data_IF_088010601207
#
_entry.id   IF_088010601207
#
_cell.length_a   1.000
_cell.length_b   1.000
_cell.length_c   1.000
_cell.angle_alpha   90.00
_cell.angle_beta   90.00
_cell.angle_gamma   90.00
#
_symmetry.space_group_name_H-M   'P 1'
#
loop_
_entity.id
_entity.type
_entity.pdbx_description
1 polymer ?
#
# COMPACT_ATOMS: atom_id res chain seq x y z
N UNK A 1 -8.04 7.50 -19.21
CA UNK A 1 -7.33 7.06 -17.73
C UNK A 1 -8.11 6.17 -17.35
N UNK A 2 -7.49 4.62 -17.11
CA UNK A 2 -7.56 3.27 -16.53
C UNK A 2 -7.49 3.62 -15.35
N UNK A 3 -8.24 3.64 -14.42
CA UNK A 3 -8.31 3.89 -13.20
C UNK A 3 -7.85 1.92 -12.76
N UNK A 4 -6.85 2.32 -11.86
CA UNK A 4 -6.15 1.47 -11.21
C UNK A 4 -7.21 0.88 -10.01
N UNK A 5 -7.00 -0.81 -10.01
CA UNK A 5 -8.00 -1.28 -8.99
C UNK A 5 -7.66 -1.63 -7.73
N UNK A 6 -8.09 -2.17 -6.72
CA UNK A 6 -7.41 -2.06 -5.41
C UNK A 6 -6.74 -2.93 -5.73
N UNK A 7 -7.15 -4.27 -6.06
CA UNK A 7 -6.11 -5.52 -6.07
C UNK A 7 -4.70 -5.34 -6.96
N UNK A 8 -4.57 -4.58 -7.52
CA UNK A 8 -3.47 -4.07 -8.17
C UNK A 8 -2.84 -2.99 -7.23
N UNK A 9 -3.69 -1.90 -6.41
CA UNK A 9 -2.98 -0.86 -5.50
C UNK A 9 -2.08 -2.35 -4.64
N UNK A 10 -2.86 -3.16 -4.06
CA UNK A 10 -2.52 -3.87 -2.90
C UNK A 10 -1.11 -4.38 -3.44
N UNK A 11 -1.00 -4.75 -4.37
CA UNK A 11 0.11 -5.74 -5.44
C UNK A 11 1.19 -5.23 -5.43
N UNK A 12 0.86 -4.11 -6.16
CA UNK A 12 1.95 -2.96 -5.78
C UNK A 12 2.50 -2.35 -4.79
N UNK A 13 2.07 -1.80 -3.39
CA UNK A 13 2.26 -1.55 -2.46
C UNK A 13 3.34 -2.84 -1.47
N UNK A 14 2.95 -4.31 -1.69
CA UNK A 14 3.40 -4.90 -1.48
C UNK A 14 5.22 -4.92 -1.23
N UNK A 15 4.85 -4.73 -3.09
CA UNK A 15 6.40 -4.37 -3.23
C UNK A 15 7.66 -3.27 -2.59
N UNK A 16 6.81 -2.26 -1.60
CA UNK A 16 7.54 -0.89 -1.12
C UNK A 16 6.99 -1.82 0.61
N UNK A 17 6.98 -2.85 0.82
CA UNK A 17 6.83 -3.76 2.22
C UNK A 17 8.18 -4.11 2.93
N UNK A 18 8.69 -3.01 3.64
CA UNK A 18 9.70 -3.50 4.37
C UNK A 18 10.20 -3.31 5.84
N UNK A 19 10.71 -4.22 6.82
CA UNK A 19 11.09 -4.11 7.98
C UNK A 19 11.31 -2.69 8.46
N UNK A 20 10.47 -2.18 9.47
CA UNK A 20 11.63 -1.01 10.09
C UNK A 20 12.80 -1.41 11.22
N UNK A 21 13.21 -0.64 12.11
CA UNK A 21 14.25 -0.50 13.08
C UNK A 21 13.33 -0.97 13.92
N UNK A 22 12.15 -0.88 14.35
CA UNK A 22 11.29 -1.32 15.38
C UNK A 22 10.91 -2.82 15.18
N UNK A 23 11.35 -3.69 16.14
CA UNK A 23 11.21 -5.09 16.31
C UNK A 23 9.78 -5.41 16.22
N UNK A 24 9.53 -6.33 14.83
CA UNK A 24 8.23 -7.35 14.78
C UNK A 24 7.43 -6.07 14.12
N UNK A 25 7.94 -4.88 12.94
CA UNK A 25 7.40 -3.89 12.62
C UNK A 25 7.36 -3.70 11.03
N UNK A 26 6.90 -4.04 10.52
CA UNK A 26 6.75 -3.04 9.12
C UNK A 26 6.04 -2.48 8.46
N UNK A 27 6.73 -1.49 7.18
CA UNK A 27 5.71 -0.54 6.99
C UNK A 27 6.02 -0.51 5.11
N UNK A 28 5.31 0.65 4.72
CA UNK A 28 5.40 0.57 3.08
C UNK A 28 6.54 2.01 3.40
N UNK A 29 7.47 1.33 2.56
CA UNK A 29 8.47 2.43 2.33
C UNK A 29 8.76 2.99 0.68
N UNK A 30 8.18 3.87 -0.10
CA UNK A 30 8.60 4.53 -1.51
C UNK A 30 9.72 4.79 -1.90
N UNK A 31 11.03 4.64 -0.57
CA UNK A 31 11.90 4.88 -1.17
C UNK A 31 12.58 3.63 -1.56
N UNK A 32 12.51 2.97 -1.76
CA UNK A 32 12.08 1.18 -2.60
C UNK A 32 11.77 1.37 -3.73
N UNK A 33 10.97 2.67 -4.20
CA UNK A 33 10.80 2.54 -5.71
C UNK A 33 11.28 3.33 -6.34
N UNK A 34 11.67 3.29 -8.14
CA UNK A 34 12.72 4.05 -8.51
C UNK A 34 11.79 5.61 -8.88
N UNK A 35 12.30 6.41 -8.66
CA UNK A 35 12.13 7.76 -8.17
C UNK A 35 10.41 8.41 -9.70
N UNK A 36 10.27 7.79 -10.92
CA UNK A 36 9.86 7.63 -11.68
C UNK A 36 8.12 7.07 -11.91
N UNK A 37 8.58 6.02 -10.61
CA UNK A 37 7.43 5.11 -10.09
C UNK A 37 6.30 5.56 -9.20
N UNK A 38 6.97 6.48 -8.04
CA UNK A 38 6.90 6.86 -7.00
C UNK A 38 5.27 7.55 -7.14
N UNK A 39 4.94 8.18 -8.20
CA UNK A 39 3.35 8.82 -8.41
C UNK A 39 2.27 7.90 -8.76
N UNK A 40 2.99 6.45 -8.91
CA UNK A 40 1.84 5.19 -9.10
C UNK A 40 1.92 4.40 -7.90
N UNK A 41 3.08 4.43 -7.12
CA UNK A 41 2.66 3.96 -5.54
C UNK A 41 1.88 4.95 -4.84
N UNK A 42 1.98 6.46 -5.06
CA UNK A 42 0.96 7.42 -4.12
C UNK A 42 -0.07 7.19 -4.55
N UNK A 43 -0.57 7.24 -5.99
CA UNK A 43 -1.69 6.35 -6.42
C UNK A 43 -2.34 5.49 -5.44
N UNK A 44 -1.42 4.50 -5.77
CA UNK A 44 -2.09 3.19 -5.14
C UNK A 44 -2.61 2.84 -3.47
N UNK A 45 -1.75 4.02 -2.60
CA UNK A 45 -1.87 4.63 -1.23
C UNK A 45 -3.25 5.00 -1.26
N UNK A 46 -3.37 6.13 -2.17
CA UNK A 46 -4.79 7.03 -2.38
C UNK A 46 -5.62 5.72 -2.59
N UNK A 47 -6.25 5.09 -3.83
CA UNK A 47 -6.94 3.73 -3.70
C UNK A 47 -7.27 2.91 -2.04
N UNK A 48 -6.07 2.59 -1.66
CA UNK A 48 -6.13 1.55 -0.39
C UNK A 48 -7.07 1.88 0.23
N UNK A 49 -6.79 3.45 1.06
CA UNK A 49 -7.11 4.53 1.81
C UNK A 49 -8.38 4.98 1.78
N UNK A 50 -8.95 5.81 0.00
CA UNK A 50 -9.94 5.82 -0.28
C UNK A 50 -11.11 4.52 0.20
N UNK A 51 -10.63 3.33 0.32
CA UNK A 51 -11.70 2.03 0.67
C UNK A 51 -11.80 1.94 1.87
N UNK A 52 -10.86 2.32 2.71
CA UNK A 52 -10.70 2.10 4.10
C UNK A 52 -12.05 3.45 4.85
N UNK A 53 -11.58 4.65 3.73
CA UNK A 53 -12.57 6.00 4.15
C UNK A 53 -13.97 5.33 3.66
N UNK A 54 -14.34 4.60 2.79
CA UNK A 54 -15.91 4.47 2.52
C UNK A 54 -16.12 2.94 3.50
N UNK A 55 -15.60 2.71 4.08
CA UNK A 55 -16.10 1.40 4.85
C UNK A 55 -16.01 -0.17 4.00
N UNK A 56 -15.45 -0.08 2.63
CA UNK A 56 -15.47 -0.91 1.94
C UNK A 56 -14.35 -2.02 2.54
N UNK A 57 -13.43 -1.76 3.28
CA UNK A 57 -12.05 -2.30 3.49
C UNK A 57 -11.97 -1.93 4.86
N UNK A 58 -11.70 -2.84 5.76
CA UNK A 58 -11.36 -2.31 7.46
C UNK A 58 -9.92 -2.20 7.45
N UNK A 59 -9.10 -1.16 8.11
CA UNK A 59 -7.42 -0.87 7.93
C UNK A 59 -7.13 -2.26 8.38
N UNK A 60 -7.07 -3.51 9.48
CA UNK A 60 -6.65 -4.91 9.47
C UNK A 60 -6.65 -5.31 8.74
N UNK A 61 -7.67 -5.52 7.52
CA UNK A 61 -7.81 -6.48 6.26
C UNK A 61 -6.76 -6.00 5.42
N UNK A 62 -6.61 -4.42 5.45
CA UNK A 62 -5.78 -3.54 4.52
C UNK A 62 -4.37 -4.22 4.82
N UNK A 63 -4.19 -4.24 6.28
CA UNK A 63 -2.89 -4.45 6.84
C UNK A 63 -2.72 -6.13 6.42
N UNK A 64 -3.49 -6.88 6.71
CA UNK A 64 -3.45 -8.40 6.12
C UNK A 64 -3.03 -8.65 5.04
N UNK A 65 -3.69 -7.75 4.19
CA UNK A 65 -3.34 -7.83 2.69
C UNK A 65 -2.18 -7.76 2.39
N UNK A 66 -1.94 -6.32 3.03
CA UNK A 66 -0.28 -5.74 2.45
C UNK A 66 0.60 -7.01 3.24
N UNK A 67 0.45 -7.55 4.30
CA UNK A 67 1.31 -7.94 5.04
C UNK A 67 2.19 -6.97 6.19
N UNK A 68 1.45 -6.18 6.52
CA UNK A 68 1.84 -5.13 7.90
C UNK A 68 1.38 -6.18 8.99
N UNK A 69 0.69 -6.91 9.25
CA UNK A 69 0.30 -7.58 10.79
C UNK A 69 2.02 -8.02 10.85
#
# INVERSE_FOLDING_TARGET
MTTMSLDEAVALLRKAVKWSEVKNQKHIDLSLCIAEERPTYQRALVIVNTEVEKGTLTQDDLKARLGLD
#
